data_IF_996731132654
#
_entry.id   IF_996731132654
#
_cell.length_a   1.000
_cell.length_b   1.000
_cell.length_c   1.000
_cell.angle_alpha   90.00
_cell.angle_beta   90.00
_cell.angle_gamma   90.00
#
_symmetry.space_group_name_H-M   'P 1'
#
loop_
_entity.id
_entity.type
_entity.pdbx_description
1 polymer ?
#
# COMPACT_ATOMS: atom_id res chain seq x y z
N UNK A 1 2.04 23.88 -20.43
CA UNK A 1 4.13 23.93 -21.05
C UNK A 1 3.89 22.83 -22.20
N UNK A 2 3.54 21.62 -22.63
CA UNK A 2 3.88 20.38 -23.35
C UNK A 2 2.67 21.49 -24.25
N UNK A 3 1.83 21.38 -24.78
CA UNK A 3 0.91 21.95 -25.92
C UNK A 3 1.49 22.39 -26.61
N UNK A 4 2.23 23.70 -26.31
CA UNK A 4 2.89 24.63 -26.66
C UNK A 4 4.62 24.23 -27.32
N UNK A 5 4.96 23.28 -27.29
CA UNK A 5 5.99 22.66 -27.47
C UNK A 5 5.61 21.77 -28.62
N UNK A 6 4.29 20.92 -28.95
CA UNK A 6 3.73 20.27 -29.82
C UNK A 6 3.22 21.17 -30.75
N UNK A 7 2.73 22.23 -30.36
CA UNK A 7 2.29 23.10 -31.65
C UNK A 7 3.56 23.57 -32.93
N UNK A 8 4.87 23.85 -31.92
CA UNK A 8 5.45 24.33 -32.83
C UNK A 8 6.50 22.70 -33.61
N UNK A 9 6.32 22.02 -33.81
CA UNK A 9 7.00 21.06 -33.99
C UNK A 9 6.28 20.35 -35.43
N UNK A 10 5.30 20.80 -35.89
CA UNK A 10 4.03 19.98 -36.55
C UNK A 10 3.83 20.95 -37.24
N UNK A 11 4.39 22.18 -37.77
CA UNK A 11 4.31 23.38 -38.79
C UNK A 11 5.56 23.20 -39.92
N UNK A 12 6.48 22.23 -39.55
CA UNK A 12 7.43 22.14 -40.91
C UNK A 12 7.88 20.75 -41.83
N UNK A 13 6.60 19.79 -41.79
CA UNK A 13 6.74 18.35 -41.99
C UNK A 13 6.16 18.24 -43.15
N UNK A 14 6.96 18.02 -44.80
CA UNK A 14 6.31 17.97 -45.82
C UNK A 14 5.01 16.76 -45.80
N UNK A 15 4.08 16.22 -46.47
CA UNK A 15 2.77 15.55 -46.10
C UNK A 15 3.26 14.11 -46.98
N UNK A 16 4.47 13.40 -46.22
CA UNK A 16 4.69 11.71 -47.07
C UNK A 16 3.38 10.66 -46.48
N UNK A 17 2.76 10.73 -46.72
CA UNK A 17 1.62 9.63 -45.98
C UNK A 17 1.78 8.31 -45.36
N UNK A 18 3.20 7.76 -45.79
CA UNK A 18 3.67 7.08 -45.05
C UNK A 18 4.75 7.43 -43.42
N UNK A 19 5.36 8.82 -43.85
CA UNK A 19 5.72 9.37 -42.53
C UNK A 19 4.80 9.78 -41.47
N UNK A 20 3.81 10.34 -41.64
CA UNK A 20 2.51 10.27 -40.49
C UNK A 20 2.08 8.91 -40.14
N UNK A 21 2.04 8.13 -40.68
CA UNK A 21 1.41 6.71 -40.15
C UNK A 21 2.38 6.39 -39.00
N UNK A 22 3.53 6.16 -39.83
CA UNK A 22 4.87 5.85 -38.73
C UNK A 22 4.94 6.57 -37.61
N UNK A 23 5.26 8.01 -37.82
CA UNK A 23 4.67 9.06 -36.27
C UNK A 23 3.41 8.54 -35.75
N UNK A 24 2.36 8.78 -35.99
CA UNK A 24 1.51 7.86 -35.26
C UNK A 24 1.76 7.15 -34.76
N UNK A 25 2.00 6.00 -35.15
CA UNK A 25 2.42 4.63 -34.33
C UNK A 25 3.09 4.94 -33.38
N UNK A 26 4.30 5.61 -33.62
CA UNK A 26 5.21 5.31 -32.76
C UNK A 26 4.64 6.26 -31.51
N UNK A 27 3.71 7.75 -31.74
CA UNK A 27 3.19 8.01 -30.56
C UNK A 27 2.60 7.36 -30.07
N UNK A 28 1.35 6.48 -30.22
CA UNK A 28 0.58 5.64 -29.89
C UNK A 28 0.93 4.34 -29.06
N UNK A 29 2.51 3.72 -29.77
CA UNK A 29 3.43 3.07 -28.87
C UNK A 29 3.94 3.61 -27.51
N UNK A 30 4.79 4.59 -27.87
CA UNK A 30 4.85 5.74 -27.11
C UNK A 30 3.74 6.26 -25.39
N UNK A 31 2.87 6.33 -25.93
CA UNK A 31 1.24 6.83 -24.97
C UNK A 31 1.24 4.95 -24.33
N UNK A 32 1.37 4.47 -25.29
CA UNK A 32 0.73 2.92 -24.32
C UNK A 32 2.03 2.43 -23.32
N UNK A 33 2.95 2.97 -23.80
CA UNK A 33 4.33 2.89 -22.63
C UNK A 33 4.50 3.75 -21.61
N UNK A 34 3.90 4.60 -21.57
CA UNK A 34 3.37 5.98 -20.68
C UNK A 34 2.21 5.50 -19.85
N UNK A 35 1.24 4.67 -20.44
CA UNK A 35 -0.06 4.51 -19.57
C UNK A 35 0.35 3.11 -18.53
N UNK A 36 1.40 2.14 -19.10
CA UNK A 36 1.62 1.26 -18.01
C UNK A 36 2.10 1.28 -16.79
N UNK A 37 2.86 2.67 -16.76
CA UNK A 37 3.58 2.98 -15.68
C UNK A 37 2.79 3.45 -14.20
N UNK A 38 2.04 3.42 -14.11
CA UNK A 38 0.40 4.35 -13.74
C UNK A 38 -0.46 3.19 -12.90
N UNK A 39 0.41 1.32 -12.56
CA UNK A 39 -0.49 0.66 -12.15
C UNK A 39 0.56 -0.29 -11.06
N UNK A 40 1.36 0.09 -10.33
CA UNK A 40 1.77 -0.42 -9.79
C UNK A 40 1.14 -1.68 -8.40
N UNK A 41 1.42 -3.04 -8.68
CA UNK A 41 1.29 -3.72 -8.31
C UNK A 41 1.89 -4.21 -6.62
N UNK A 42 1.26 -4.71 -5.30
CA UNK A 42 1.51 -4.94 -3.88
C UNK A 42 2.64 -6.39 -4.27
N UNK A 43 3.63 -6.17 -3.83
CA UNK A 43 4.65 -7.08 -4.22
C UNK A 43 4.61 -8.03 -2.79
N UNK A 44 5.39 -7.88 -2.03
CA UNK A 44 5.57 -7.76 -0.12
C UNK A 44 4.77 -7.04 0.74
N UNK A 45 4.17 -7.64 1.82
CA UNK A 45 3.87 -6.74 3.29
C UNK A 45 4.80 -6.36 3.39
N UNK A 46 5.27 -6.23 4.67
CA UNK A 46 6.26 -5.88 5.57
C UNK A 46 5.10 -5.82 6.59
N UNK A 47 4.60 -4.95 7.26
CA UNK A 47 3.17 -5.12 7.75
C UNK A 47 1.56 -4.35 7.28
N UNK A 48 0.58 -4.85 7.42
CA UNK A 48 -0.77 -3.96 7.72
C UNK A 48 -0.95 -3.64 8.68
N UNK A 49 -0.63 -4.28 10.13
CA UNK A 49 -0.72 -4.26 10.96
C UNK A 49 -2.13 -4.79 11.42
N UNK A 50 -3.12 -5.99 11.01
CA UNK A 50 -3.87 -6.41 10.77
C UNK A 50 -3.37 -7.73 12.30
N UNK A 51 -2.17 -8.09 11.42
CA UNK A 51 -1.96 -9.05 12.09
C UNK A 51 -1.49 -8.62 13.75
N UNK A 52 -2.18 -8.87 15.13
CA UNK A 52 -1.63 -8.82 16.55
C UNK A 52 -1.93 -7.26 16.97
N UNK A 53 -2.99 -6.87 15.87
CA UNK A 53 -3.76 -5.37 16.23
C UNK A 53 -5.16 -6.19 17.68
N UNK A 54 -4.86 -4.88 18.60
CA UNK A 54 -5.14 -4.98 19.72
C UNK A 54 -4.81 -5.82 20.69
N UNK A 55 -3.90 -6.37 20.19
CA UNK A 55 -3.08 -7.09 21.34
C UNK A 55 -1.30 -7.16 21.71
N UNK A 56 -0.83 -6.27 20.61
CA UNK A 56 0.22 -5.24 20.55
C UNK A 56 0.21 -3.81 20.94
N UNK A 57 1.39 -3.36 21.95
CA UNK A 57 0.90 -2.27 22.53
C UNK A 57 2.37 -2.02 23.76
N UNK A 58 2.93 -0.81 24.15
CA UNK A 58 3.65 -0.90 24.81
C UNK A 58 2.88 0.45 25.54
N UNK A 59 3.46 0.85 26.94
CA UNK A 59 2.89 2.34 27.85
C UNK A 59 3.90 2.68 28.88
N UNK A 60 4.56 3.86 28.56
CA UNK A 60 5.26 4.06 29.91
C UNK A 60 4.86 5.43 30.70
N UNK A 61 4.44 5.46 31.71
CA UNK A 61 3.91 6.62 32.60
C UNK A 61 4.80 6.41 33.14
N UNK A 62 5.56 8.23 33.27
CA UNK A 62 7.06 8.59 34.28
C UNK A 62 6.58 8.90 35.55
N UNK A 63 7.13 7.93 36.21
CA UNK A 63 7.01 8.18 38.35
C UNK A 63 7.34 9.56 38.28
N UNK A 64 8.59 9.99 37.49
CA UNK A 64 8.45 10.95 38.13
C UNK A 64 9.88 11.77 36.79
N UNK A 65 10.13 13.34 37.17
CA UNK A 65 10.69 14.34 35.88
C UNK A 65 11.65 13.71 35.59
N UNK A 66 12.10 12.84 34.24
CA UNK A 66 13.37 12.41 33.33
C UNK A 66 14.19 13.73 32.78
N UNK A 67 15.12 13.81 33.11
CA UNK A 67 16.54 14.83 32.11
C UNK A 67 17.06 14.21 31.48
N UNK A 68 17.50 15.01 30.49
CA UNK A 68 18.42 14.45 29.39
C UNK A 68 19.53 13.53 29.82
N UNK A 69 20.63 14.23 31.10
CA UNK A 69 21.35 13.03 32.10
C UNK A 69 21.22 11.89 32.98
N UNK A 70 19.87 11.43 32.51
CA UNK A 70 19.41 10.42 33.46
C UNK A 70 19.31 9.19 32.46
N UNK A 71 19.65 7.91 33.08
CA UNK A 71 19.04 6.57 32.21
C UNK A 71 17.96 7.03 31.54
N UNK A 72 17.59 6.69 30.45
CA UNK A 72 16.39 6.71 29.76
C UNK A 72 15.31 5.28 30.15
N UNK A 73 14.27 5.12 30.29
CA UNK A 73 13.06 4.71 30.35
C UNK A 73 12.73 3.77 29.44
N UNK A 74 12.97 2.13 29.09
CA UNK A 74 12.37 1.65 28.13
C UNK A 74 11.57 0.52 28.30
N UNK A 75 10.31 0.27 28.08
CA UNK A 75 9.58 -0.48 27.81
C UNK A 75 9.51 -1.24 26.30
N UNK A 76 9.06 -2.62 26.71
CA UNK A 76 9.39 -3.65 25.21
C UNK A 76 8.29 -4.46 25.35
N UNK A 77 7.70 -4.97 24.45
CA UNK A 77 6.38 -5.85 23.90
C UNK A 77 7.14 -6.50 22.71
N UNK A 78 6.90 -7.90 22.59
CA UNK A 78 6.73 -9.07 21.63
C UNK A 78 5.51 -9.52 20.96
N UNK A 79 5.33 -9.62 19.70
CA UNK A 79 3.89 -10.50 19.17
C UNK A 79 4.59 -11.37 18.36
N UNK A 80 4.35 -12.96 18.15
CA UNK A 80 4.17 -13.77 17.47
C UNK A 80 3.01 -14.04 17.16
N UNK A 81 2.88 -14.39 15.51
CA UNK A 81 1.90 -14.35 14.84
C UNK A 81 2.10 -16.29 15.06
N UNK A 82 0.58 -16.59 14.99
CA UNK A 82 0.38 -18.49 15.20
C UNK A 82 0.19 -18.43 13.65
N UNK A 83 1.06 -19.02 13.15
CA UNK A 83 1.07 -20.15 11.96
C UNK A 83 1.82 -19.34 10.63
N UNK A 84 2.11 -17.91 11.02
CA UNK A 84 3.08 -16.81 10.10
C UNK A 84 2.65 -16.59 8.35
N UNK A 85 1.32 -16.32 8.77
CA UNK A 85 0.41 -15.85 7.38
C UNK A 85 0.52 -14.59 6.64
N UNK A 86 0.80 -13.29 7.83
CA UNK A 86 0.28 -12.48 7.49
C UNK A 86 1.25 -11.15 7.73
N UNK A 87 2.50 -12.19 8.86
CA UNK A 87 3.49 -10.85 9.34
C UNK A 87 4.68 -11.75 8.83
N UNK A 88 6.04 -10.38 8.18
CA UNK A 88 6.88 -11.11 7.75
C UNK A 88 7.74 -11.27 9.13
N UNK A 89 8.49 -12.36 9.33
CA UNK A 89 9.36 -13.05 10.32
C UNK A 89 8.57 -13.73 11.20
N UNK A 90 7.14 -13.61 11.01
CA UNK A 90 6.17 -14.25 11.85
C UNK A 90 6.01 -13.57 13.39
N UNK A 91 6.53 -12.62 13.61
CA UNK A 91 7.16 -11.96 14.76
C UNK A 91 7.02 -10.50 14.15
N UNK A 92 6.83 -9.20 15.72
CA UNK A 92 7.50 -8.06 15.28
C UNK A 92 7.62 -7.57 17.09
N UNK A 93 8.28 -7.19 17.06
CA UNK A 93 9.02 -6.68 18.07
C UNK A 93 8.60 -4.86 18.38
N UNK A 94 8.12 -4.48 19.63
CA UNK A 94 8.21 -3.25 19.84
C UNK A 94 8.69 -2.43 21.51
N UNK A 95 9.34 -1.31 20.79
CA UNK A 95 9.82 -0.76 22.04
C UNK A 95 9.66 0.81 22.22
N UNK A 96 9.49 1.30 23.21
CA UNK A 96 9.52 2.96 23.66
C UNK A 96 10.83 3.15 24.32
N UNK A 97 11.72 3.79 24.12
CA UNK A 97 12.91 4.31 24.59
C UNK A 97 12.17 5.81 25.29
N UNK A 98 12.07 6.50 26.41
CA UNK A 98 11.63 7.48 26.69
C UNK A 98 13.41 8.49 27.78
N UNK A 99 13.88 9.39 26.82
CA UNK A 99 14.67 10.04 27.19
C UNK A 99 14.88 11.70 28.35
N UNK A 100 13.49 12.14 28.16
CA UNK A 100 12.79 12.78 28.74
C UNK A 100 11.38 13.61 28.59
N UNK A 101 11.16 13.54 29.95
CA UNK A 101 9.76 14.19 30.05
C UNK A 101 9.06 14.43 31.64
N UNK A 102 8.21 14.80 31.66
CA UNK A 102 7.61 15.27 33.18
C UNK A 102 7.12 13.94 34.02
N UNK A 103 7.09 14.10 35.27
CA UNK A 103 5.95 13.10 36.13
C UNK A 103 4.75 12.98 35.67
N UNK A 104 4.20 11.43 35.66
CA UNK A 104 2.91 11.45 35.37
C UNK A 104 2.66 12.10 33.71
N UNK A 105 3.16 11.80 32.92
CA UNK A 105 3.15 11.70 31.39
C UNK A 105 3.38 10.34 30.63
N UNK A 106 2.25 10.11 30.18
CA UNK A 106 1.85 8.79 29.21
C UNK A 106 2.52 9.36 27.82
N UNK A 107 3.91 7.85 27.37
CA UNK A 107 4.04 7.28 26.09
C UNK A 107 3.24 6.24 25.89
N UNK A 108 2.69 6.23 24.83
CA UNK A 108 2.35 4.89 24.06
C UNK A 108 2.23 4.46 22.53
N UNK A 109 2.95 3.16 22.67
CA UNK A 109 2.78 2.69 20.86
C UNK A 109 1.94 1.63 21.07
N UNK A 110 1.11 1.64 20.16
CA UNK A 110 -0.02 0.92 20.18
C UNK A 110 -0.59 0.56 18.70
N UNK A 111 -0.70 -0.83 18.56
CA UNK A 111 -1.74 -1.49 17.04
C UNK A 111 -2.95 -1.69 17.60
N UNK A 112 -3.95 -1.18 16.79
CA UNK A 112 -5.23 -1.41 17.32
C UNK A 112 -6.07 -0.87 15.64
N UNK A 113 -7.32 -2.23 15.89
CA UNK A 113 -8.43 -2.57 14.87
C UNK A 113 -9.01 -1.13 14.25
N UNK A 114 -9.55 -0.62 13.16
CA UNK A 114 -10.06 0.22 12.67
C UNK A 114 -11.27 -0.39 11.72
N UNK A 115 -12.58 -0.44 12.69
CA UNK A 115 -13.76 -0.75 12.41
C UNK A 115 -14.07 -0.41 11.25
N UNK A 116 -14.48 -0.07 9.89
CA UNK A 116 -14.80 0.26 8.37
C UNK A 116 -13.80 1.90 8.40
N UNK A 117 -12.39 1.02 8.87
CA UNK A 117 -11.76 2.51 7.85
C UNK A 117 -11.13 1.96 6.40
N UNK A 118 -10.42 2.73 5.77
CA UNK A 118 -10.26 2.29 4.98
C UNK A 118 -8.80 1.52 5.03
N UNK A 119 -8.58 1.78 5.73
CA UNK A 119 -7.32 0.42 6.60
C UNK A 119 -8.40 -0.78 7.73
N UNK A 120 -7.53 -1.38 8.06
CA UNK A 120 -8.25 -2.71 8.60
C UNK A 120 -7.68 -2.40 10.29
N UNK A 121 -6.39 -1.99 10.61
CA UNK A 121 -5.36 -1.68 11.90
C UNK A 121 -4.15 -0.62 11.14
N UNK A 122 -3.70 0.04 12.04
CA UNK A 122 -3.26 0.95 12.51
C UNK A 122 -1.77 0.90 13.47
N UNK A 123 -0.63 1.16 13.38
CA UNK A 123 0.09 1.90 14.34
C UNK A 123 0.14 2.86 14.88
N UNK A 124 0.03 3.16 16.04
CA UNK A 124 -0.16 4.70 16.51
C UNK A 124 0.56 4.70 17.43
N UNK A 125 1.39 6.01 17.50
CA UNK A 125 2.56 6.54 18.80
C UNK A 125 1.81 8.02 18.91
N UNK A 126 2.11 7.92 20.38
CA UNK A 126 1.68 9.63 21.50
C UNK A 126 2.68 9.75 21.94
N UNK A 127 3.24 10.72 21.74
CA UNK A 127 4.61 11.14 22.68
C UNK A 127 4.09 12.77 23.35
N UNK A 128 3.96 12.95 24.96
CA UNK A 128 3.59 14.00 25.32
C UNK A 128 4.43 14.99 25.11
N UNK A 129 3.69 16.35 25.20
CA UNK A 129 4.55 17.73 25.14
C UNK A 129 5.72 17.97 25.76
N UNK A 130 6.55 18.33 25.15
CA UNK A 130 7.66 18.82 26.40
C UNK A 130 8.41 17.51 26.49
N UNK A 131 8.47 16.40 25.88
CA UNK A 131 9.14 15.51 26.14
C UNK A 131 9.88 14.62 25.01
N UNK A 132 10.24 13.95 25.33
CA UNK A 132 11.34 12.71 23.28
C UNK A 132 11.52 11.26 23.95
N UNK A 133 10.97 10.53 23.04
CA UNK A 133 11.00 9.05 23.12
C UNK A 133 11.91 9.01 21.54
N UNK A 134 11.61 7.60 21.23
CA UNK A 134 11.92 6.97 19.64
C UNK A 134 11.07 5.64 20.53
N UNK A 135 10.07 5.75 19.51
CA UNK A 135 9.29 4.13 19.01
C UNK A 135 9.76 3.49 18.11
N UNK A 136 9.89 2.59 18.30
CA UNK A 136 10.81 1.36 17.41
C UNK A 136 9.77 0.04 17.05
N UNK A 137 9.58 0.07 15.98
CA UNK A 137 9.61 -1.84 15.17
C UNK A 137 10.38 -2.31 15.02
N UNK A 138 10.45 -3.71 15.64
CA UNK A 138 11.72 -4.06 14.72
C UNK A 138 11.20 -5.59 14.24
N UNK A 139 11.77 -6.13 12.87
CA UNK A 139 11.13 -7.14 12.75
C UNK A 139 12.34 -8.43 12.27
N UNK A 140 12.49 -9.49 12.42
CA UNK A 140 13.65 -9.92 12.56
C UNK A 140 13.68 -11.65 13.35
N UNK A 141 12.95 -11.95 12.81
CA UNK A 141 12.57 -13.38 13.24
C UNK A 141 11.97 -13.92 14.95
N UNK A 142 10.78 -14.75 15.29
CA UNK A 142 10.09 -15.19 16.04
C UNK A 142 11.18 -15.31 17.17
N UNK A 143 11.52 -14.79 17.68
CA UNK A 143 12.42 -15.05 18.80
C UNK A 143 12.01 -14.48 20.40
N UNK A 144 10.91 -13.31 20.59
CA UNK A 144 10.52 -13.09 21.85
C UNK A 144 11.64 -11.91 22.45
N UNK A 145 12.22 -11.47 21.89
CA UNK A 145 13.44 -10.79 22.27
C UNK A 145 13.35 -8.96 21.36
N UNK A 146 14.13 -8.05 21.86
CA UNK A 146 14.68 -7.26 21.12
C UNK A 146 16.30 -6.92 20.70
N UNK A 147 16.83 -8.00 21.05
CA UNK A 147 18.36 -7.68 20.14
C UNK A 147 17.97 -8.46 19.20
N UNK A 148 18.56 -7.65 18.22
CA UNK A 148 18.96 -7.52 16.58
C UNK A 148 19.60 -8.76 16.67
N UNK A 149 18.55 -9.67 15.85
CA UNK A 149 18.68 -11.07 15.19
C UNK A 149 18.78 -10.97 13.82
N UNK A 150 20.18 -10.50 13.36
CA UNK A 150 20.20 -10.63 11.46
C UNK A 150 19.92 -11.38 10.53
N UNK A 151 19.94 -12.14 11.28
CA UNK A 151 19.44 -13.90 10.60
C UNK A 151 18.09 -14.26 10.74
N UNK A 152 17.02 -13.90 11.25
CA UNK A 152 15.79 -14.25 11.74
C UNK A 152 14.81 -14.18 10.75
N UNK A 153 14.82 -13.22 10.19
CA UNK A 153 14.20 -13.35 8.34
C UNK A 153 14.69 -14.29 7.62
N UNK A 154 15.53 -14.69 7.85
CA UNK A 154 16.27 -16.13 7.01
C UNK A 154 16.51 -15.63 5.46
N UNK A 155 16.72 -14.64 5.53
CA UNK A 155 17.46 -14.38 4.15
C UNK A 155 15.60 -13.60 2.77
N UNK A 156 15.05 -12.92 3.13
CA UNK A 156 14.36 -12.24 2.79
C UNK A 156 14.47 -11.34 1.38
N UNK A 157 14.20 -11.54 -0.06
CA UNK A 157 14.57 -11.06 -1.06
C UNK A 157 12.91 -9.83 -0.93
N UNK A 158 13.40 -8.45 -0.99
CA UNK A 158 12.29 -7.66 -0.82
C UNK A 158 12.06 -7.10 -2.31
N UNK A 159 13.00 -7.01 -3.09
CA UNK A 159 12.83 -7.07 -4.58
C UNK A 159 12.15 -7.96 -4.89
N UNK A 160 11.60 -8.86 -4.88
CA UNK A 160 11.05 -10.45 -5.03
C UNK A 160 11.24 -10.48 -6.38
N UNK A 161 12.58 -10.64 -6.94
CA UNK A 161 13.10 -11.35 -7.88
C UNK A 161 13.48 -10.22 -9.04
N UNK A 162 13.26 -9.05 -8.48
CA UNK A 162 13.26 -7.60 -9.40
C UNK A 162 12.48 -7.61 -9.90
N UNK A 163 11.07 -7.83 -9.24
CA UNK A 163 9.57 -7.17 -9.80
C UNK A 163 9.23 -5.99 -8.72
N UNK A 164 9.89 -6.22 -7.51
CA UNK A 164 9.42 -5.03 -6.62
C UNK A 164 10.96 -3.77 -6.54
N UNK A 165 10.36 -2.49 -6.74
CA UNK A 165 10.75 -1.50 -7.02
C UNK A 165 10.79 0.05 -6.40
N UNK A 166 9.65 0.23 -5.63
CA UNK A 166 9.43 1.13 -4.70
C UNK A 166 8.75 0.54 -3.66
N UNK A 167 9.50 0.97 -2.35
CA UNK A 167 8.65 1.53 -0.93
C UNK A 167 7.49 1.97 -1.00
N UNK A 168 6.11 1.63 -0.26
CA UNK A 168 5.49 2.48 -0.04
C UNK A 168 5.24 2.03 1.55
N UNK A 169 5.31 3.02 1.83
CA UNK A 169 4.81 3.85 3.53
C UNK A 169 3.51 4.82 3.25
N UNK A 170 2.78 4.67 3.92
CA UNK A 170 1.88 4.81 4.48
C UNK A 170 1.53 5.58 5.71
N UNK A 171 1.41 7.27 6.05
CA UNK A 171 1.69 7.11 7.22
C UNK A 171 0.84 9.01 7.52
N UNK A 172 0.74 9.61 8.56
CA UNK A 172 0.33 10.67 9.07
C UNK A 172 0.53 10.76 10.38
N UNK A 173 1.53 12.05 10.56
CA UNK A 173 1.03 13.06 11.83
C UNK A 173 1.15 14.46 11.95
N UNK A 174 0.92 14.42 13.54
CA UNK A 174 0.40 16.13 13.28
C UNK A 174 1.26 17.27 13.43
N UNK A 175 2.60 16.97 13.53
CA UNK A 175 4.06 17.49 13.11
C UNK A 175 4.36 16.77 11.86
N UNK A 176 5.51 17.92 11.78
CA UNK A 176 6.70 17.40 10.66
C UNK A 176 7.73 16.44 11.61
N UNK A 177 7.64 15.06 10.66
CA UNK A 177 8.48 14.51 11.41
C UNK A 177 9.58 13.01 10.65
N UNK A 178 10.70 12.92 11.26
CA UNK A 178 11.21 12.01 10.00
C UNK A 178 11.46 10.47 10.76
N UNK A 179 11.05 9.55 9.99
CA UNK A 179 11.65 8.05 10.15
C UNK A 179 12.89 7.66 9.53
N UNK A 180 13.64 7.07 10.18
CA UNK A 180 14.55 6.11 9.64
C UNK A 180 14.58 4.69 9.69
N UNK A 181 14.16 3.81 8.62
CA UNK A 181 14.03 2.65 8.61
C UNK A 181 15.39 1.85 8.02
N UNK A 182 15.97 1.42 8.26
CA UNK A 182 16.51 -0.18 9.09
C UNK A 182 16.98 -1.11 7.94
N UNK A 183 17.67 -1.94 7.10
CA UNK A 183 17.58 -3.07 6.73
C UNK A 183 18.82 -3.77 6.95
N UNK A 184 18.63 -4.84 6.97
CA UNK A 184 19.86 -5.49 7.33
C UNK A 184 19.88 -6.79 6.74
N UNK A 185 21.17 -6.86 5.91
CA UNK A 185 21.36 -8.33 5.32
C UNK A 185 21.82 -9.12 5.97
N UNK A 186 22.05 -10.59 5.71
CA UNK A 186 22.35 -11.33 6.70
C UNK A 186 23.74 -11.54 6.83
N UNK A 187 24.60 -10.59 6.01
CA UNK A 187 25.95 -10.64 6.18
C UNK A 187 26.55 -9.10 6.74
N UNK A 188 25.71 -8.38 7.31
CA UNK A 188 25.44 -7.43 8.47
C UNK A 188 25.95 -6.39 7.72
N UNK A 189 24.94 -6.01 6.43
CA UNK A 189 24.99 -4.86 5.59
C UNK A 189 24.28 -3.85 5.97
N UNK A 190 24.23 -2.32 5.81
CA UNK A 190 22.83 -2.09 6.10
C UNK A 190 22.36 -1.08 5.28
N UNK A 191 20.92 -0.76 4.75
CA UNK A 191 20.44 0.06 3.79
C UNK A 191 19.71 1.11 5.17
N UNK A 192 20.06 2.20 4.80
CA UNK A 192 19.32 2.97 5.16
C UNK A 192 18.22 4.03 4.71
N UNK A 193 17.13 4.47 4.76
CA UNK A 193 15.94 5.46 4.51
C UNK A 193 15.94 6.18 5.35
N UNK A 194 15.91 7.52 5.05
CA UNK A 194 15.22 8.40 5.76
C UNK A 194 13.93 8.90 4.80
N UNK A 195 12.70 8.65 5.71
CA UNK A 195 11.44 9.50 5.50
C UNK A 195 10.57 10.22 6.25
N UNK A 196 10.94 11.29 5.58
CA UNK A 196 10.01 12.93 5.97
C UNK A 196 8.44 13.36 5.65
N UNK A 197 8.01 12.71 6.91
CA UNK A 197 6.26 12.91 7.11
C UNK A 197 5.79 14.59 7.04
N UNK A 198 5.51 14.90 6.29
CA UNK A 198 4.87 16.53 6.79
C UNK A 198 3.45 16.24 7.37
N UNK A 199 3.54 17.14 8.11
CA UNK A 199 2.45 17.41 8.76
C UNK A 199 0.87 17.33 8.27
N UNK A 200 0.00 17.03 8.68
CA UNK A 200 -1.01 16.64 8.16
C UNK A 200 -2.27 17.21 9.31
N UNK A 201 -2.22 18.77 9.38
CA UNK A 201 -3.37 19.11 10.24
C UNK A 201 -4.83 19.25 9.58
N UNK A 202 -5.58 18.63 10.49
CA UNK A 202 -7.15 18.69 9.66
C UNK A 202 -7.64 17.82 8.89
N UNK A 203 -8.61 17.57 8.19
CA UNK A 203 -8.84 16.61 7.14
C UNK A 203 -7.45 16.38 5.82
N UNK A 204 -6.95 15.53 5.60
CA UNK A 204 -6.55 15.15 4.10
C UNK A 204 -7.04 14.01 3.51
N UNK A 205 -6.56 14.73 2.41
CA UNK A 205 -6.85 12.61 1.58
C UNK A 205 -6.02 12.13 1.68
N UNK A 206 -6.50 10.62 1.57
CA UNK A 206 -5.45 9.25 1.95
C UNK A 206 -4.54 9.38 0.90
N UNK A 207 -4.61 9.25 -0.30
CA UNK A 207 -3.11 9.71 -1.11
C UNK A 207 -2.30 10.27 -1.16
N UNK A 208 -2.64 11.91 -0.04
CA UNK A 208 -1.67 12.34 0.46
C UNK A 208 -0.66 11.90 1.19
N UNK A 209 -1.29 10.91 1.54
CA UNK A 209 -0.60 10.35 2.76
C UNK A 209 0.32 8.90 2.32
N UNK A 210 0.33 9.06 1.06
CA UNK A 210 1.11 7.87 0.37
C UNK A 210 2.49 8.31 0.37
N UNK A 211 3.37 7.58 0.32
CA UNK A 211 4.55 8.03 0.11
C UNK A 211 5.61 6.60 -0.57
N UNK A 212 6.00 7.02 -1.40
CA UNK A 212 6.86 6.01 -2.37
C UNK A 212 8.36 6.63 -2.73
N UNK A 213 9.21 5.41 -2.30
CA UNK A 213 10.68 5.67 -2.13
C UNK A 213 11.17 4.36 -3.27
N UNK A 214 12.07 4.69 -4.17
CA UNK A 214 12.70 3.92 -5.05
C UNK A 214 13.64 3.30 -4.65
N UNK A 215 13.69 2.07 -4.73
CA UNK A 215 15.26 1.28 -4.24
C UNK A 215 16.31 1.59 -4.28
N UNK A 216 16.57 2.99 -5.45
CA UNK A 216 17.99 3.32 -5.44
C UNK A 216 18.19 4.84 -4.27
N UNK A 217 16.75 4.71 -4.01
CA UNK A 217 16.97 5.77 -2.69
C UNK A 217 17.67 5.59 -1.54
N UNK A 218 17.69 3.96 -1.21
CA UNK A 218 17.99 3.47 -0.17
C UNK A 218 19.46 3.19 -0.44
N UNK A 219 20.71 3.74 0.81
CA UNK A 219 21.47 3.76 1.03
C UNK A 219 22.80 2.32 0.90
N UNK A 220 23.30 2.23 -0.01
CA UNK A 220 24.01 1.02 -0.84
C UNK A 220 25.12 -0.14 0.08
N UNK A 221 24.37 -0.09 1.18
CA UNK A 221 24.63 -0.94 2.27
C UNK A 221 24.53 -2.13 2.41
N UNK A 222 23.31 -2.64 2.11
CA UNK A 222 22.90 -3.67 2.00
C UNK A 222 22.62 -4.65 0.97
N UNK A 223 22.61 -5.81 0.89
CA UNK A 223 22.14 -6.81 -0.45
C UNK A 223 20.56 -7.13 -0.15
N UNK A 224 19.38 -6.10 -0.40
CA UNK A 224 18.12 -5.87 -0.36
C UNK A 224 17.45 -7.49 -1.08
N UNK A 225 18.19 -8.27 -1.68
CA UNK A 225 17.78 -9.29 -1.88
C UNK A 225 18.02 -10.38 -0.88
N UNK A 226 18.75 -10.36 0.31
CA UNK A 226 19.08 -11.63 1.31
C UNK A 226 18.95 -10.61 2.63
N UNK A 227 17.64 -9.77 3.03
CA UNK A 227 17.42 -9.47 4.35
C UNK A 227 16.99 -10.53 5.84
N UNK A 228 17.95 -10.02 6.47
CA UNK A 228 17.62 -10.49 7.42
C UNK A 228 16.75 -10.07 8.60
N UNK A 229 16.95 -8.91 9.05
CA UNK A 229 16.10 -7.97 9.69
C UNK A 229 15.75 -6.74 9.24
N UNK A 230 14.49 -5.54 9.94
CA UNK A 230 14.03 -4.88 9.64
C UNK A 230 13.60 -3.60 10.95
N UNK A 231 14.72 -2.77 11.00
CA UNK A 231 14.06 -1.60 12.13
C UNK A 231 13.42 -0.13 11.76
N UNK A 232 12.47 0.02 12.33
CA UNK A 232 11.88 1.31 12.07
C UNK A 232 11.31 2.36 13.07
N UNK A 233 12.55 3.19 13.47
CA UNK A 233 12.47 4.14 14.34
C UNK A 233 11.76 5.29 13.72
N UNK A 234 10.91 5.66 14.95
CA UNK A 234 10.02 6.81 15.11
C UNK A 234 10.62 8.01 15.99
N UNK A 235 11.65 8.99 15.69
CA UNK A 235 12.32 10.19 16.99
C UNK A 235 10.92 10.65 17.10
N UNK A 236 10.43 11.00 18.44
CA UNK A 236 9.51 11.60 18.99
C UNK A 236 10.12 12.93 19.84
N UNK A 237 9.69 14.02 19.35
CA UNK A 237 10.21 15.11 20.42
C UNK A 237 8.95 15.89 20.30
N UNK A 238 8.42 16.56 21.35
CA UNK A 238 7.40 17.49 21.40
C UNK A 238 6.10 17.69 20.96
N UNK A 239 5.02 16.78 21.75
CA UNK A 239 3.75 16.52 21.26
C UNK A 239 3.67 15.71 19.62
N UNK A 240 3.82 14.99 19.78
CA UNK A 240 4.32 14.11 18.79
C UNK A 240 2.99 13.07 18.36
N UNK A 241 2.04 13.14 17.59
CA UNK A 241 1.31 12.04 17.46
C UNK A 241 1.13 11.79 16.21
N UNK A 242 1.42 10.42 15.78
CA UNK A 242 2.22 9.64 14.46
C UNK A 242 1.25 8.49 14.02
N UNK A 243 0.73 7.94 13.06
CA UNK A 243 0.12 6.90 13.28
C UNK A 243 1.08 6.49 11.50
N UNK A 244 1.17 4.87 11.09
CA UNK A 244 1.94 3.88 10.03
C UNK A 244 0.52 3.39 10.00
N UNK A 245 -0.09 3.34 8.84
CA UNK A 245 -0.81 2.53 8.43
C UNK A 245 -0.57 1.19 7.55
N UNK A 246 0.16 1.36 6.31
CA UNK A 246 1.28 0.30 5.81
C UNK A 246 2.97 0.40 4.99
N UNK A 247 3.28 -0.56 5.33
CA UNK A 247 4.70 -0.67 4.92
C UNK A 247 4.83 -2.02 3.83
N UNK A 248 5.00 -1.52 2.50
CA UNK A 248 5.12 -2.79 1.66
C UNK A 248 6.06 -2.28 0.79
N UNK A 249 6.20 -3.14 -0.37
CA UNK A 249 7.17 -2.73 -1.69
C UNK A 249 5.83 -3.17 -2.63
N UNK A 250 6.22 -2.30 -3.50
CA UNK A 250 5.51 -2.45 -4.58
C UNK A 250 6.22 -2.27 -6.09
N UNK A 251 5.23 -2.71 -7.22
CA UNK A 251 5.99 -2.69 -8.34
C UNK A 251 5.38 -3.30 -10.00
N UNK A 252 5.91 -2.90 -10.82
CA UNK A 252 5.32 -3.23 -12.02
C UNK A 252 5.16 -4.39 -12.46
N UNK A 253 3.44 -4.49 -12.79
CA UNK A 253 3.35 -5.68 -13.29
C UNK A 253 3.53 -6.53 -13.95
N UNK A 254 3.82 -8.18 -14.05
CA UNK A 254 4.60 -8.56 -14.40
C UNK A 254 3.92 -8.94 -15.69
N UNK A 255 4.27 -8.87 -16.87
CA UNK A 255 3.73 -8.41 -18.38
C UNK A 255 3.38 -10.33 -18.68
N UNK A 256 1.93 -10.39 -18.48
CA UNK A 256 1.31 -11.78 -18.37
C UNK A 256 1.86 -12.61 -20.08
N UNK A 257 2.51 -13.22 -19.66
CA UNK A 257 2.77 -14.82 -20.69
C UNK A 257 1.92 -14.91 -21.85
N UNK A 258 1.71 -14.40 -22.77
CA UNK A 258 0.35 -14.03 -23.80
C UNK A 258 0.40 -15.91 -24.17
N UNK A 259 -0.34 -16.84 -24.14
CA UNK A 259 0.17 -18.68 -24.13
C UNK A 259 0.98 -18.85 -25.39
N UNK A 260 1.72 -19.16 -24.99
CA UNK A 260 1.78 -19.20 -27.10
C UNK A 260 1.52 -20.67 -27.15
N UNK A 261 0.87 -20.76 -28.44
CA UNK A 261 0.00 -21.98 -28.72
C UNK A 261 0.99 -23.15 -28.92
N UNK A 262 0.03 -23.64 -28.17
CA UNK A 262 0.64 -25.21 -27.96
C UNK A 262 0.56 -25.77 -29.13
N UNK A 263 1.59 -26.61 -29.80
CA UNK A 263 1.32 -27.15 -31.45
C UNK A 263 0.34 -28.28 -31.59
N UNK A 264 -0.29 -27.87 -31.44
CA UNK A 264 -1.17 -29.31 -31.68
C UNK A 264 -0.82 -30.36 -32.37
N UNK A 265 -0.48 -31.71 -31.48
CA UNK A 265 -0.32 -32.98 -31.88
C UNK A 265 -1.49 -33.71 -32.79
N UNK A 266 -0.41 -33.66 -33.72
CA UNK A 266 -1.25 -34.56 -35.28
C UNK A 266 -1.55 -36.05 -33.94
N UNK A 267 -2.57 -36.65 -34.57
CA UNK A 267 -3.41 -37.85 -34.00
C UNK A 267 -2.78 -38.69 -34.32
N UNK A 268 -2.21 -39.51 -34.19
CA UNK A 268 -1.55 -40.94 -33.87
C UNK A 268 -2.33 -42.59 -34.11
N UNK A 269 -2.68 -42.96 -34.87
CA UNK A 269 -3.20 -44.19 -35.05
C UNK A 269 -3.26 -44.79 -34.21
N UNK A 270 -4.44 -45.60 -33.56
CA UNK A 270 -4.18 -46.23 -32.26
C UNK A 270 -5.13 -48.05 -32.91
N UNK A 271 -4.50 -49.18 -32.78
CA UNK A 271 -5.10 -49.87 -33.30
C UNK A 271 -5.76 -50.59 -31.92
N UNK A 272 -6.90 -51.44 -32.76
CA UNK A 272 -8.02 -51.98 -31.72
C UNK A 272 -7.48 -52.70 -30.98
N UNK A 273 -8.45 -52.76 -29.63
CA UNK A 273 -8.84 -53.65 -28.77
C UNK A 273 -9.44 -53.67 -28.30
N UNK A 274 -10.02 -55.41 -28.40
CA UNK A 274 -11.09 -56.01 -27.65
C UNK A 274 -11.18 -56.15 -26.15
N UNK A 275 -12.95 -55.81 -25.65
CA UNK A 275 -13.58 -55.62 -24.72
C UNK A 275 -13.33 -56.77 -23.51
N UNK A 276 -13.26 -56.71 -22.59
CA UNK A 276 -13.46 -57.17 -21.35
C UNK A 276 -13.74 -56.39 -19.97
N UNK A 277 -14.70 -56.76 -18.88
CA UNK A 277 -15.67 -56.08 -18.14
C UNK A 277 -15.23 -55.38 -16.73
N UNK A 278 -15.78 -54.45 -16.60
CA UNK A 278 -16.38 -53.28 -15.48
C UNK A 278 -16.16 -54.23 -14.09
N UNK A 279 -15.09 -53.63 -13.43
CA UNK A 279 -16.14 -53.19 -11.96
C UNK A 279 -15.89 -51.92 -11.50
N UNK A 280 -17.15 -51.21 -11.14
CA UNK A 280 -17.48 -49.57 -10.72
C UNK A 280 -16.90 -49.92 -8.74
N UNK A 281 -16.41 -48.63 -8.76
CA UNK A 281 -16.76 -47.92 -7.14
C UNK A 281 -17.20 -46.50 -7.92
N UNK A 282 -18.30 -46.27 -6.78
CA UNK A 282 -19.08 -44.92 -6.76
C UNK A 282 -17.90 -43.70 -6.41
N UNK A 283 -17.79 -43.04 -6.68
CA UNK A 283 -17.02 -41.51 -6.22
C UNK A 283 -18.26 -40.76 -6.17
N UNK A 284 -18.91 -40.27 -5.02
CA UNK A 284 -19.56 -39.36 -4.59
C UNK A 284 -19.03 -38.14 -5.17
N UNK A 285 -19.48 -37.18 -5.87
CA UNK A 285 -19.00 -35.89 -6.34
C UNK A 285 -19.01 -35.11 -5.19
N UNK A 286 -18.26 -34.86 -4.52
CA UNK A 286 -18.50 -33.38 -3.32
C UNK A 286 -18.75 -32.34 -4.34
N UNK A 287 -20.37 -32.01 -4.36
CA UNK A 287 -21.09 -30.60 -4.64
C UNK A 287 -20.97 -29.49 -3.27
N UNK A 288 -20.35 -28.42 -3.70
CA UNK A 288 -20.51 -27.48 -2.76
C UNK A 288 -22.30 -26.91 -3.06
N UNK A 289 -22.57 -27.32 -1.99
CA UNK A 289 -24.44 -26.32 -1.94
C UNK A 289 -23.79 -25.24 -0.92
N UNK A 290 -23.46 -24.09 -1.85
CA UNK A 290 -23.64 -22.88 -0.82
C UNK A 290 -25.29 -22.39 -0.54
N UNK A 291 -25.48 -22.13 0.57
CA UNK A 291 -26.98 -22.14 0.70
C UNK A 291 -27.67 -20.72 0.25
N UNK A 292 -28.45 -20.12 -0.59
CA UNK A 292 -28.99 -19.33 -1.66
C UNK A 292 -28.97 -18.24 -0.29
N UNK A 293 -28.34 -17.08 -0.11
CA UNK A 293 -28.93 -15.83 0.35
C UNK A 293 -30.23 -14.80 -0.13
N UNK A 294 -30.91 -15.05 0.68
CA UNK A 294 -31.95 -14.36 0.89
C UNK A 294 -31.92 -12.73 1.15
N UNK A 295 -31.65 -11.55 0.14
CA UNK A 295 -31.79 -10.75 1.19
C UNK A 295 -33.14 -10.03 1.26
N UNK A 296 -33.88 -9.84 2.50
CA UNK A 296 -34.60 -9.65 3.09
C UNK A 296 -34.59 -8.03 3.30
N UNK A 297 -35.51 -7.17 2.54
CA UNK A 297 -35.65 -5.94 2.91
C UNK A 297 -36.98 -5.98 4.01
N UNK A 298 -36.67 -5.61 5.05
CA UNK A 298 -37.11 -4.97 6.11
C UNK A 298 -37.84 -4.13 6.03
N UNK A 299 -39.09 -3.71 5.43
CA UNK A 299 -39.75 -2.70 5.79
C UNK A 299 -40.29 -2.27 6.99
N UNK A 300 -40.20 -1.29 7.55
CA UNK A 300 -40.79 -0.97 9.10
C UNK A 300 -42.20 0.11 8.33
N UNK A 301 -42.99 -0.40 8.89
CA UNK A 301 -44.43 -0.07 7.81
C UNK A 301 -44.79 1.46 9.84
N UNK A 302 -44.25 1.49 10.43
CA UNK A 302 -44.22 2.88 11.01
C UNK A 302 -43.50 4.18 10.75
N UNK A 303 -42.70 4.26 9.49
CA UNK A 303 -41.96 5.31 8.94
C UNK A 303 -42.97 6.06 7.92
N UNK A 304 -43.01 6.80 8.13
CA UNK A 304 -44.43 7.54 6.97
C UNK A 304 -43.20 7.98 6.15
N UNK A 305 -41.59 7.93 6.09
CA UNK A 305 -40.78 8.60 4.85
C UNK A 305 -40.44 6.85 4.26
N UNK A 306 -40.79 6.45 3.45
CA UNK A 306 -40.65 5.68 2.27
C UNK A 306 -39.26 5.59 1.25
N UNK A 307 -38.03 6.16 2.31
CA UNK A 307 -37.10 6.17 1.76
C UNK A 307 -35.97 4.44 2.41
N UNK A 308 -35.50 3.72 1.40
CA UNK A 308 -34.84 2.81 1.64
C UNK A 308 -33.07 4.09 1.85
N UNK A 309 -32.99 3.26 3.47
CA UNK A 309 -31.47 4.16 3.25
C UNK A 309 -30.90 3.33 2.60
N UNK A 310 -29.86 3.90 1.91
CA UNK A 310 -28.87 3.60 0.69
C UNK A 310 -27.65 4.29 2.21
N UNK A 311 -26.94 3.96 2.33
CA UNK A 311 -25.53 4.20 2.71
C UNK A 311 -25.32 4.62 1.47
N UNK A 312 -25.06 5.85 0.91
CA UNK A 312 -24.58 6.48 0.02
C UNK A 312 -23.20 7.53 0.77
N UNK A 313 -22.14 7.41 -0.09
CA UNK A 313 -21.29 7.65 0.53
C UNK A 313 -21.04 9.41 0.37
N UNK A 314 -21.11 10.01 1.32
CA UNK A 314 -21.18 12.07 1.46
C UNK A 314 -19.86 12.18 0.68
N UNK A 315 -20.49 12.64 -0.56
CA UNK A 315 -19.34 13.73 -0.95
C UNK A 315 -19.99 14.81 -1.89
N UNK A 316 -20.94 14.98 -1.42
CA UNK A 316 -22.17 16.13 -1.51
C UNK A 316 -21.50 17.75 -1.05
N UNK A 317 -20.57 18.88 -1.27
CA UNK A 317 -20.27 19.84 -0.60
C UNK A 317 -21.58 21.00 -1.38
N UNK A 318 -22.40 21.23 -0.78
CA UNK A 318 -23.80 22.15 -0.54
C UNK A 318 -22.82 24.18 -0.37
N UNK A 319 -23.17 24.35 -1.95
CA UNK A 319 -22.73 26.20 -1.48
C UNK A 319 -24.14 26.60 -1.69
N UNK A 320 -24.93 27.56 -0.80
CA UNK A 320 -25.83 28.24 -1.28
C UNK A 320 -25.25 29.51 -1.81
N UNK A 321 -26.05 29.81 -2.59
CA UNK A 321 -25.51 31.66 -3.43
C UNK A 321 -26.46 32.21 -2.33
N UNK A 322 -25.98 33.89 -2.26
CA UNK A 322 -26.83 34.86 -1.91
C UNK A 322 -27.77 34.86 -2.43
N UNK A 323 -28.49 34.36 -3.71
CA UNK A 323 -29.85 34.62 -3.90
C UNK A 323 -30.95 33.65 -4.25
N UNK A 324 -30.01 32.43 -3.31
CA UNK A 324 -31.01 31.15 -2.98
C UNK A 324 -31.04 30.04 -4.15
N UNK A 325 -29.87 29.98 -4.74
CA UNK A 325 -29.66 29.32 -5.55
C UNK A 325 -28.83 28.55 -5.08
N UNK A 326 -29.62 26.69 -5.34
CA UNK A 326 -28.44 25.58 -4.98
C UNK A 326 -27.74 25.43 -6.09
N UNK A 327 -26.21 25.09 -6.46
CA UNK A 327 -25.58 24.71 -7.41
C UNK A 327 -24.87 23.69 -6.85
N UNK A 328 -25.27 22.26 -7.48
CA UNK A 328 -24.46 21.08 -7.16
C UNK A 328 -23.62 21.27 -7.87
N UNK A 329 -22.06 20.72 -7.11
CA UNK A 329 -20.78 20.32 -7.88
C UNK A 329 -20.65 19.07 -8.21
N UNK A 330 -20.98 18.67 -8.88
CA UNK A 330 -20.51 16.75 -9.53
C UNK A 330 -19.03 17.18 -9.55
N UNK A 331 -17.89 17.16 -8.30
CA UNK A 331 -16.83 16.16 -8.76
C UNK A 331 -16.12 15.02 -8.99
N UNK A 332 -17.23 14.31 -9.80
CA UNK A 332 -16.88 13.31 -10.14
C UNK A 332 -15.09 13.20 -10.40
N UNK A 333 -14.67 12.53 -9.36
CA UNK A 333 -12.85 12.38 -9.48
C UNK A 333 -12.27 11.83 -10.74
N UNK A 334 -11.23 13.17 -11.24
CA UNK A 334 -10.66 12.63 -12.08
C UNK A 334 -9.58 11.87 -12.29
N UNK A 335 -9.70 10.36 -12.56
CA UNK A 335 -8.82 10.25 -13.77
C UNK A 335 -9.86 9.35 -14.75
N UNK A 336 -10.63 9.02 -14.33
CA UNK A 336 -11.39 8.40 -16.18
C UNK A 336 -11.68 9.66 -17.01
N UNK A 337 -12.18 10.63 -16.50
CA UNK A 337 -12.84 11.63 -17.59
C UNK A 337 -12.08 12.03 -18.17
N UNK A 338 -10.44 12.75 -17.96
CA UNK A 338 -9.28 13.06 -18.37
C UNK A 338 -8.91 12.25 -19.53
N UNK A 339 -8.45 10.80 -19.44
CA UNK A 339 -8.54 10.24 -20.34
C UNK A 339 -9.20 9.99 -21.23
N UNK A 340 -10.60 9.35 -21.08
CA UNK A 340 -11.18 9.73 -22.17
C UNK A 340 -11.13 10.91 -23.19
N UNK A 341 -11.86 12.09 -22.62
CA UNK A 341 -11.28 13.50 -23.43
C UNK A 341 -10.06 13.45 -24.14
N UNK A 342 -9.15 12.89 -23.55
CA UNK A 342 -7.71 12.45 -24.40
C UNK A 342 -8.16 11.81 -25.42
N UNK A 343 -8.60 10.45 -25.11
CA UNK A 343 -8.64 9.01 -26.02
C UNK A 343 -9.37 9.88 -27.49
N UNK A 344 -10.80 10.75 -26.96
CA UNK A 344 -11.90 11.04 -27.60
C UNK A 344 -11.26 12.29 -28.74
N UNK A 345 -10.34 13.01 -28.45
CA UNK A 345 -9.81 14.30 -29.17
C UNK A 345 -8.76 13.53 -29.93
N UNK A 346 -8.15 12.86 -29.60
CA UNK A 346 -6.87 12.15 -30.20
C UNK A 346 -7.61 11.25 -31.49
N UNK A 347 -9.01 10.52 -31.23
CA UNK A 347 -9.79 10.19 -31.94
C UNK A 347 -10.45 11.12 -33.08
N UNK A 348 -10.73 12.05 -32.66
CA UNK A 348 -11.54 13.45 -33.84
C UNK A 348 -10.19 13.59 -34.16
N UNK A 349 -8.98 13.77 -33.90
CA UNK A 349 -8.07 14.68 -34.77
C UNK A 349 -7.25 13.19 -35.52
N UNK A 350 -7.11 12.26 -35.42
CA UNK A 350 -7.15 11.19 -36.66
C UNK A 350 -8.25 11.41 -37.53
N UNK A 351 -9.66 10.95 -36.92
CA UNK A 351 -11.23 11.50 -38.40
C UNK A 351 -10.72 12.50 -39.45
N UNK A 352 -10.41 13.63 -38.33
CA UNK A 352 -10.13 14.68 -39.59
C UNK A 352 -9.05 14.95 -40.11
N UNK A 353 -7.77 14.36 -39.71
CA UNK A 353 -7.00 13.86 -41.20
C UNK A 353 -6.78 12.54 -42.40
N UNK A 354 -7.89 11.78 -42.03
CA UNK A 354 -8.07 10.61 -43.04
C UNK A 354 -9.22 10.56 -43.69
N UNK A 355 -10.44 11.82 -43.37
CA UNK A 355 -11.08 12.20 -44.47
C UNK A 355 -10.70 13.56 -45.31
#
# INVERSE_FOLDING_TARGET
PLVSLLRGLFSFLPVDTHMMKSLCFVLLLAACVFAQGLNSVDRLFIDDFTVGANQHQVEIELAATLTENEQSVIDDASFTENGCSGLIGCSRDMRIEVFTGFANREFTSEIFDIPNGLFDAEWAISNPKTSSSVCTLQYDGADESFDLDITGLGGVDLTVGGTADELFFAAVSDIEIEYTILFYDVDGGICELEVEIPATPGAYDYDETFYLFDIDDFDNGCDLTDIGAIEIFLPSSDAVDAIVRQIKFVGDPIPSETPTGTPTRTPEPTASVTPSPTPAPSIEECMCHCPIFTCALIFDPDDDENNAYYFDDDDEFQVVGSNGSVVYYDFESGSGAAMIQASALVVAVIAAFVL
#
